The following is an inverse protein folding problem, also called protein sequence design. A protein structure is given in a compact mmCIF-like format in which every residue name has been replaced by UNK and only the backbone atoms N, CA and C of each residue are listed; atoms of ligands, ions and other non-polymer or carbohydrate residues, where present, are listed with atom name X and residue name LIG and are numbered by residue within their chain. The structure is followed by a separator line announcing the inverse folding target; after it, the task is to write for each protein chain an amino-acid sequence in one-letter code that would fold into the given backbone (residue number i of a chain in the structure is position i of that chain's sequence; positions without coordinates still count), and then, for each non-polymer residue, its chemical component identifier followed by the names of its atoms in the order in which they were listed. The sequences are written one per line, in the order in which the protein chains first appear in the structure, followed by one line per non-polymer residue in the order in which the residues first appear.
data_IF_756243451106
#
_entry.id   IF_756243451106
#
_cell.length_a   1.000
_cell.length_b   1.000
_cell.length_c   1.000
_cell.angle_alpha   90.00
_cell.angle_beta   90.00
_cell.angle_gamma   90.00
#
_symmetry.space_group_name_H-M   'P 1'
#
loop_
_entity.id
_entity.type
_entity.pdbx_description
1 polymer ?
#
# COMPACT_ATOMS: atom_id res chain seq x y z
N UNK A 1 7.74 18.85 7.29
CA UNK A 1 8.98 18.82 7.55
C UNK A 1 9.56 17.36 7.23
N UNK A 2 9.96 16.78 6.40
CA UNK A 2 10.81 15.36 6.59
C UNK A 2 11.98 15.30 7.22
N UNK A 3 12.06 14.03 8.08
CA UNK A 3 13.30 14.33 9.14
C UNK A 3 14.41 12.83 8.93
N UNK A 4 15.33 12.62 8.96
CA UNK A 4 16.16 11.25 8.73
C UNK A 4 16.95 10.97 10.12
N UNK A 5 16.45 9.85 10.70
CA UNK A 5 17.16 9.53 11.69
C UNK A 5 18.68 9.73 11.75
N UNK A 6 19.19 9.23 10.65
CA UNK A 6 20.79 9.61 10.67
C UNK A 6 21.07 10.86 11.28
N UNK A 7 20.38 11.78 11.03
CA UNK A 7 20.92 12.95 11.75
C UNK A 7 21.52 13.11 12.93
N UNK A 8 21.08 12.46 14.11
CA UNK A 8 21.14 12.48 14.98
C UNK A 8 21.91 10.79 15.65
N UNK A 9 21.94 9.53 14.51
CA UNK A 9 22.33 8.35 14.85
C UNK A 9 23.86 8.53 14.57
N UNK A 10 24.37 9.23 13.62
CA UNK A 10 25.33 8.69 12.76
C UNK A 10 26.26 8.72 13.17
N UNK A 11 26.74 10.14 14.36
CA UNK A 11 27.79 10.43 14.77
C UNK A 11 27.31 10.06 16.51
N UNK A 12 26.20 9.53 16.95
CA UNK A 12 26.38 9.27 18.04
C UNK A 12 27.78 7.77 18.71
N UNK A 13 28.33 8.90 19.67
CA UNK A 13 29.49 7.37 20.14
C UNK A 13 28.77 6.05 20.92
N UNK A 14 29.04 4.76 20.72
CA UNK A 14 28.61 4.11 21.34
C UNK A 14 28.05 3.95 22.65
N UNK A 15 29.71 4.72 23.89
CA UNK A 15 29.80 4.38 24.86
C UNK A 15 28.56 5.73 25.29
N UNK A 16 28.41 6.94 24.50
CA UNK A 16 27.46 7.59 24.98
C UNK A 16 26.08 6.99 25.05
N UNK A 17 25.57 6.27 23.94
CA UNK A 17 24.37 5.38 23.64
C UNK A 17 24.05 4.47 24.57
N UNK A 18 25.08 3.95 25.15
CA UNK A 18 25.12 3.03 26.12
C UNK A 18 25.16 3.45 27.36
N UNK A 19 25.67 4.65 27.75
CA UNK A 19 25.63 5.43 28.94
C UNK A 19 24.31 6.37 29.24
N UNK A 20 23.46 6.59 28.22
CA UNK A 20 22.13 7.24 28.08
C UNK A 20 21.14 6.62 28.47
N UNK A 21 20.93 6.07 26.67
CA UNK A 21 19.63 4.80 26.57
C UNK A 21 19.89 3.74 27.15
N UNK A 22 21.20 2.99 26.78
CA UNK A 22 21.19 1.63 27.24
C UNK A 22 21.09 1.57 28.98
N UNK A 23 21.10 2.39 29.54
CA UNK A 23 21.35 2.78 31.15
C UNK A 23 20.47 2.18 31.63
N UNK A 24 18.98 3.01 31.31
CA UNK A 24 17.47 3.23 31.67
C UNK A 24 16.82 2.11 30.90
N UNK A 25 17.47 1.07 30.05
CA UNK A 25 16.92 0.15 29.43
C UNK A 25 17.06 -1.04 30.09
N UNK A 26 15.91 -1.92 30.56
CA UNK A 26 16.14 -3.19 31.23
C UNK A 26 15.74 -4.06 30.25
N UNK A 27 16.83 -5.18 29.98
CA UNK A 27 16.40 -6.15 29.36
C UNK A 27 15.44 -6.88 29.62
N UNK A 28 15.17 -7.66 31.07
CA UNK A 28 13.83 -8.09 31.19
C UNK A 28 13.14 -7.54 30.22
N UNK A 29 12.43 -6.66 30.70
CA UNK A 29 11.68 -5.56 29.69
C UNK A 29 11.77 -5.91 27.62
N UNK A 30 12.72 -5.27 27.64
CA UNK A 30 13.14 -5.78 26.29
C UNK A 30 12.57 -6.80 25.99
N UNK A 31 12.94 -8.50 26.76
CA UNK A 31 12.73 -9.65 26.18
C UNK A 31 11.33 -9.69 26.23
N UNK A 32 10.36 -9.36 27.23
CA UNK A 32 9.06 -9.72 27.30
C UNK A 32 8.00 -9.20 26.66
N UNK A 33 8.61 -8.58 25.43
CA UNK A 33 7.68 -7.73 24.13
C UNK A 33 7.58 -9.46 23.57
N UNK A 34 5.74 -9.32 22.75
CA UNK A 34 5.73 -10.28 21.78
C UNK A 34 6.45 -10.13 20.59
N UNK A 35 7.17 -9.38 20.31
CA UNK A 35 8.02 -9.12 19.21
C UNK A 35 9.07 -9.69 19.57
N UNK A 36 9.71 -9.57 20.48
CA UNK A 36 10.97 -10.59 20.62
C UNK A 36 11.13 -11.51 21.08
N UNK A 37 9.56 -11.93 21.98
CA UNK A 37 9.65 -13.28 22.41
C UNK A 37 9.34 -14.57 21.38
N UNK A 38 8.18 -14.03 20.09
CA UNK A 38 8.02 -14.87 19.79
C UNK A 38 9.06 -15.27 18.15
N UNK A 39 10.02 -14.17 18.41
CA UNK A 39 11.06 -14.01 17.28
C UNK A 39 12.30 -15.46 18.05
N UNK A 40 12.02 -15.58 19.70
CA UNK A 40 13.23 -16.38 20.53
C UNK A 40 12.68 -17.32 20.42
N UNK A 41 11.02 -17.45 20.99
CA UNK A 41 10.57 -19.24 20.54
C UNK A 41 10.46 -19.52 18.85
N UNK A 42 10.66 -18.90 18.41
CA UNK A 42 10.66 -19.45 16.86
C UNK A 42 12.01 -20.48 15.99
N UNK A 43 12.86 -20.38 17.15
CA UNK A 43 13.93 -21.17 16.84
C UNK A 43 15.23 -20.63 15.74
N UNK A 44 14.99 -19.49 15.51
CA UNK A 44 15.58 -18.83 14.14
C UNK A 44 16.32 -17.44 15.85
N UNK A 45 16.33 -17.62 16.64
CA UNK A 45 16.69 -16.56 17.41
C UNK A 45 16.77 -15.10 17.31
N UNK A 46 17.46 -14.15 18.02
CA UNK A 46 17.85 -12.34 17.32
C UNK A 46 19.14 -12.23 17.75
N UNK A 47 19.58 -11.63 16.71
CA UNK A 47 20.50 -10.82 16.78
C UNK A 47 21.01 -9.94 17.60
N UNK A 48 21.84 -9.61 18.29
CA UNK A 48 22.05 -7.93 18.95
C UNK A 48 21.64 -6.98 18.51
N UNK A 49 22.18 -6.44 17.17
CA UNK A 49 21.79 -5.80 16.39
C UNK A 49 20.31 -5.46 16.28
N UNK A 50 19.03 -6.60 16.34
CA UNK A 50 17.64 -6.68 16.18
C UNK A 50 17.01 -6.27 17.51
N UNK A 51 18.13 -6.76 18.30
CA UNK A 51 17.48 -6.91 19.86
C UNK A 51 17.98 -4.91 20.63
N UNK A 52 18.61 -4.37 19.64
CA UNK A 52 19.24 -3.10 20.28
C UNK A 52 17.98 -2.23 19.64
N UNK A 53 17.80 -2.47 18.13
CA UNK A 53 16.76 -1.62 17.30
C UNK A 53 16.09 -0.65 17.80
N UNK A 54 14.99 -1.75 18.85
CA UNK A 54 14.21 -0.89 19.76
C UNK A 54 14.61 0.57 20.79
N UNK A 55 15.69 0.46 21.10
CA UNK A 55 16.46 1.54 21.58
C UNK A 55 16.83 2.52 21.03
N UNK A 56 17.16 2.69 19.57
CA UNK A 56 17.11 2.94 18.70
C UNK A 56 15.99 3.88 18.53
N UNK A 57 15.11 3.38 18.21
CA UNK A 57 13.77 3.93 17.76
C UNK A 57 13.31 4.66 18.93
N UNK A 58 13.18 4.62 20.43
CA UNK A 58 12.89 5.14 21.36
C UNK A 58 13.71 6.07 21.80
N UNK A 59 14.67 6.15 21.64
CA UNK A 59 16.02 7.89 21.25
C UNK A 59 15.40 8.77 19.68
N UNK A 60 15.20 8.17 18.91
CA UNK A 60 14.59 8.65 18.09
C UNK A 60 13.47 9.51 18.52
N UNK A 61 12.60 9.19 18.91
CA UNK A 61 11.36 10.22 19.61
C UNK A 61 11.72 11.29 20.92
N UNK A 62 13.06 10.76 21.76
CA UNK A 62 13.55 11.51 22.46
C UNK A 62 14.23 12.98 21.94
N UNK A 63 14.60 12.40 20.62
CA UNK A 63 15.59 13.47 19.53
C UNK A 63 14.58 14.02 19.38
N UNK A 64 13.11 13.63 18.58
CA UNK A 64 12.71 14.49 17.70
C UNK A 64 12.21 15.62 19.00
N UNK A 65 11.40 15.40 19.98
CA UNK A 65 10.79 15.89 21.49
C UNK A 65 11.72 17.23 21.75
N UNK A 66 13.02 16.90 21.75
CA UNK A 66 14.47 17.66 22.07
C UNK A 66 14.31 19.02 20.99
N UNK A 67 14.66 18.39 19.31
CA UNK A 67 14.81 19.64 18.67
C UNK A 67 13.34 20.12 18.09
N UNK A 68 12.02 19.43 18.10
CA UNK A 68 10.83 19.60 17.48
C UNK A 68 9.87 19.75 18.65
N UNK A 69 9.91 19.71 19.46
CA UNK A 69 8.77 19.57 20.29
C UNK A 69 7.87 18.65 19.91
N UNK A 70 7.61 17.48 19.91
CA UNK A 70 7.21 16.30 19.17
C UNK A 70 6.74 15.53 20.28
N UNK A 71 5.62 15.89 20.82
CA UNK A 71 4.77 15.29 21.51
C UNK A 71 3.91 13.67 21.51
N UNK A 72 3.93 13.20 19.87
CA UNK A 72 3.02 12.28 19.62
C UNK A 72 3.68 11.33 18.81
N UNK A 73 3.33 10.63 18.88
CA UNK A 73 4.21 9.25 17.95
C UNK A 73 3.00 8.46 17.61
N UNK A 74 3.22 8.58 16.00
CA UNK A 74 1.76 7.70 15.60
C UNK A 74 2.21 6.24 14.90
N UNK A 75 2.17 4.95 14.76
CA UNK A 75 2.08 3.31 14.04
C UNK A 75 1.34 2.72 14.09
N UNK A 76 1.11 2.08 13.17
CA UNK A 76 0.64 0.50 13.32
C UNK A 76 0.34 0.06 14.45
N UNK A 77 -0.41 -0.47 14.75
CA UNK A 77 -0.60 -1.50 15.96
C UNK A 77 0.52 -2.51 16.32
N UNK A 78 1.29 -3.08 15.39
CA UNK A 78 2.59 -4.06 15.63
C UNK A 78 3.76 -2.87 15.83
N UNK A 79 3.40 -1.45 16.16
CA UNK A 79 4.68 -0.55 16.65
C UNK A 79 4.42 0.06 17.99
N UNK A 80 3.34 -0.71 18.70
CA UNK A 80 2.85 -0.34 20.21
C UNK A 80 4.01 -0.41 21.13
N UNK A 81 4.55 -1.42 21.32
CA UNK A 81 5.72 -1.58 22.07
C UNK A 81 7.20 -0.59 22.09
N UNK A 82 7.13 -0.36 20.59
CA UNK A 82 8.09 0.29 20.30
C UNK A 82 7.72 2.04 20.53
N UNK A 83 7.12 2.28 20.14
CA UNK A 83 6.13 3.67 20.90
C UNK A 83 6.36 3.87 22.31
N UNK A 84 5.85 2.78 22.99
CA UNK A 84 5.80 2.69 24.35
C UNK A 84 7.49 3.09 24.80
N UNK A 85 7.99 2.31 24.23
CA UNK A 85 9.68 2.33 24.93
C UNK A 85 10.26 4.00 24.84
N UNK A 86 9.84 4.94 23.17
CA UNK A 86 10.05 6.12 23.41
C UNK A 86 9.55 6.82 24.51
N UNK A 87 8.07 6.51 25.22
CA UNK A 87 7.71 7.61 26.08
C UNK A 87 8.50 6.98 27.64
N UNK A 88 9.06 5.78 28.33
CA UNK A 88 9.39 5.37 28.85
C UNK A 88 10.74 5.95 29.07
N UNK A 89 11.51 5.97 28.00
CA UNK A 89 12.56 6.66 28.11
C UNK A 89 12.86 8.20 28.14
N UNK A 90 11.74 8.75 28.07
CA UNK A 90 11.71 10.77 27.76
C UNK A 90 11.63 10.56 29.40
N UNK A 91 10.87 9.75 30.05
CA UNK A 91 9.97 10.03 31.62
C UNK A 91 11.79 9.78 31.98
N UNK A 92 12.33 9.14 31.83
CA UNK A 92 13.50 8.20 32.94
C UNK A 92 14.71 9.23 32.34
N UNK A 93 15.02 9.77 31.40
CA UNK A 93 15.98 10.73 30.65
C UNK A 93 15.56 11.82 31.53
N UNK A 94 13.96 12.59 31.64
CA UNK A 94 13.81 13.69 32.10
C UNK A 94 14.53 13.52 33.99
N UNK A 95 13.95 12.64 34.81
CA UNK A 95 13.99 12.15 36.10
C UNK A 95 15.34 12.42 36.38
N UNK A 96 16.28 11.61 35.32
CA UNK A 96 17.65 11.73 35.64
C UNK A 96 18.43 13.12 35.72
N UNK A 97 17.82 13.54 34.87
CA UNK A 97 18.39 15.47 34.76
C UNK A 97 18.06 16.12 36.32
N UNK A 98 16.95 16.14 36.47
CA UNK A 98 16.54 16.27 37.96
C UNK A 98 17.69 16.19 38.82
N UNK A 99 17.83 15.02 39.12
CA UNK A 99 18.62 14.15 40.26
C UNK A 99 20.04 14.87 40.92
N UNK A 100 20.52 15.58 39.12
CA UNK A 100 21.87 16.01 39.39
C UNK A 100 22.06 17.49 40.07
N UNK A 101 21.22 18.32 40.05
CA UNK A 101 21.15 19.67 40.81
C UNK A 101 20.95 19.89 42.39
N UNK A 102 21.12 18.38 42.73
CA UNK A 102 20.35 18.19 44.58
C UNK A 102 21.87 17.72 45.06
N UNK A 103 23.17 18.00 44.73
CA UNK A 103 24.16 17.52 45.85
C UNK A 103 25.75 18.69 45.35
N UNK A 104 25.41 20.07 45.47
CA UNK A 104 26.43 20.40 46.36
C UNK A 104 25.56 20.95 47.76
N UNK A 105 25.89 20.62 48.50
CA UNK A 105 25.37 20.97 49.60
C UNK A 105 25.63 22.87 50.14
N UNK A 106 24.64 23.66 50.76
CA UNK A 106 24.57 25.05 51.44
C UNK A 106 23.63 25.15 52.15
N UNK A 107 23.75 24.90 53.39
CA UNK A 107 22.82 25.05 54.25
C UNK A 107 21.81 26.35 53.89
N UNK A 108 20.38 26.36 54.39
CA UNK A 108 19.36 27.69 55.09
C UNK A 108 18.29 27.44 53.89
N UNK A 109 17.08 27.70 54.84
CA UNK A 109 15.89 27.95 54.25
C UNK A 109 14.91 27.36 53.15
N UNK A 110 13.95 27.32 53.71
CA UNK A 110 12.85 26.09 53.27
C UNK A 110 12.33 27.41 52.43
N UNK A 111 12.56 27.02 51.28
CA UNK A 111 11.69 28.15 50.09
C UNK A 111 10.47 26.96 49.84
N UNK A 112 9.06 26.76 50.33
CA UNK A 112 8.32 25.79 49.54
C UNK A 112 8.02 26.57 47.95
N UNK A 113 8.50 25.80 46.99
CA UNK A 113 8.41 26.37 45.51
C UNK A 113 7.38 25.74 45.36
N UNK A 114 5.84 26.41 44.38
CA UNK A 114 4.80 26.01 44.18
C UNK A 114 5.20 25.10 42.90
N UNK A 115 3.93 24.02 43.70
CA UNK A 115 4.20 22.63 42.18
C UNK A 115 3.27 22.49 41.27
N UNK A 116 2.14 23.42 41.36
CA UNK A 116 1.16 23.14 40.00
C UNK A 116 1.38 23.75 38.56
N UNK A 117 2.43 24.44 38.69
CA UNK A 117 2.34 25.56 37.37
C UNK A 117 2.98 24.12 35.91
N UNK A 118 3.71 23.74 36.10
CA UNK A 118 5.00 23.11 35.14
C UNK A 118 4.37 21.73 35.01
N UNK A 119 3.66 21.39 35.13
CA UNK A 119 2.95 19.75 35.07
C UNK A 119 2.83 19.33 33.34
N UNK A 120 2.23 20.40 32.86
CA UNK A 120 1.84 20.01 31.24
C UNK A 120 3.06 19.96 30.20
N UNK A 121 4.07 20.23 30.39
CA UNK A 121 5.29 20.38 29.42
C UNK A 121 6.25 19.30 28.88
N UNK A 122 5.75 18.19 29.76
CA UNK A 122 6.55 16.54 29.88
C UNK A 122 5.37 15.60 29.50
N UNK A 123 4.35 15.55 28.86
CA UNK A 123 3.23 14.74 28.46
C UNK A 123 4.00 14.32 26.91
N UNK A 124 4.29 12.81 26.67
CA UNK A 124 4.22 12.40 25.23
C UNK A 124 3.42 11.43 25.51
N UNK A 125 2.97 10.93 24.27
CA UNK A 125 1.95 10.43 23.67
C UNK A 125 2.05 9.11 22.64
N UNK A 126 1.64 8.10 22.86
CA UNK A 126 1.34 7.12 21.39
C UNK A 126 0.35 7.06 21.16
N UNK A 127 0.07 6.61 19.76
CA UNK A 127 -1.54 6.40 19.06
C UNK A 127 -0.93 5.44 18.60
N UNK A 128 -1.59 4.38 18.10
CA UNK A 128 -1.68 3.46 17.18
C UNK A 128 -3.22 3.14 16.30
N UNK A 129 -2.89 3.24 15.03
CA UNK A 129 -3.85 2.71 14.09
C UNK A 129 -3.94 1.24 14.11
N UNK A 130 -4.81 1.00 13.80
CA UNK A 130 -5.29 -0.39 13.48
C UNK A 130 -4.63 -0.92 12.05
N UNK A 131 -4.02 -2.09 11.52
CA UNK A 131 -3.30 -2.50 10.56
C UNK A 131 -4.55 -3.36 9.63
N UNK A 132 -4.36 -2.52 8.44
CA UNK A 132 -5.53 -2.64 7.28
C UNK A 132 -4.92 -4.27 7.04
N UNK A 133 -6.16 -5.23 7.57
CA UNK A 133 -6.12 -6.99 7.10
C UNK A 133 -7.13 -7.07 6.35
N UNK A 134 -7.44 -8.23 5.33
CA UNK A 134 -8.62 -8.66 4.96
C UNK A 134 -9.49 -9.39 5.87
N UNK A 135 -10.69 -9.70 5.42
CA UNK A 135 -11.32 -10.66 6.32
C UNK A 135 -10.96 -12.12 6.56
N UNK A 136 -10.15 -12.41 6.19
CA UNK A 136 -9.21 -13.69 6.50
C UNK A 136 -8.29 -13.34 7.43
N UNK A 137 -7.66 -11.84 7.90
CA UNK A 137 -6.70 -11.60 8.37
C UNK A 137 -5.44 -11.56 8.16
N UNK A 138 -5.45 -11.74 6.15
CA UNK A 138 -3.95 -11.74 6.20
C UNK A 138 -4.07 -10.10 5.88
N UNK A 139 -2.66 -9.27 6.05
CA UNK A 139 -2.17 -8.09 6.00
C UNK A 139 -2.14 -7.73 4.42
N UNK A 140 -3.05 -6.67 4.25
CA UNK A 140 -3.37 -5.96 3.30
C UNK A 140 -1.55 -5.90 2.20
N UNK A 141 -1.41 -5.94 1.08
CA UNK A 141 -0.38 -5.77 0.60
C UNK A 141 1.41 -6.28 1.09
N UNK A 142 0.96 -7.23 1.84
CA UNK A 142 2.27 -8.20 2.21
C UNK A 142 2.57 -9.89 1.38
N UNK A 143 1.42 -10.22 0.55
CA UNK A 143 2.09 -11.70 0.00
C UNK A 143 2.99 -11.23 -1.28
N UNK A 144 3.97 -11.73 -1.06
CA UNK A 144 4.72 -11.85 -2.40
C UNK A 144 3.76 -12.33 -3.57
N UNK A 145 3.91 -10.90 -4.64
CA UNK A 145 2.66 -11.19 -5.58
C UNK A 145 1.54 -9.96 -5.74
N UNK A 146 1.23 -9.52 -4.33
CA UNK A 146 0.04 -8.80 -3.56
C UNK A 146 0.15 -7.84 -3.50
N UNK A 147 1.81 -6.91 -3.17
CA UNK A 147 2.05 -5.76 -3.20
C UNK A 147 1.43 -5.18 -3.77
N UNK A 148 0.87 -3.65 -3.41
CA UNK A 148 0.88 -2.17 -3.89
C UNK A 148 1.57 -1.16 -3.55
N UNK A 149 1.78 -1.13 -4.43
CA UNK A 149 3.05 -0.15 -4.35
C UNK A 149 2.55 1.71 -4.53
N UNK A 150 2.94 2.17 -4.25
CA UNK A 150 2.69 3.99 -4.67
C UNK A 150 3.24 4.54 -5.67
N UNK A 151 4.57 4.13 -5.73
CA UNK A 151 5.22 4.06 -7.12
C UNK A 151 4.49 3.62 -8.28
N UNK A 152 4.35 4.64 -9.55
CA UNK A 152 3.65 4.21 -10.93
C UNK A 152 4.11 2.95 -11.59
N UNK A 153 5.60 3.03 -11.33
CA UNK A 153 6.75 2.33 -11.78
C UNK A 153 6.75 0.84 -11.49
N UNK A 154 6.19 0.72 -10.22
CA UNK A 154 5.84 -0.62 -9.60
C UNK A 154 4.35 -1.01 -9.47
N UNK A 155 3.73 0.16 -9.45
CA UNK A 155 2.60 -0.60 -9.61
C UNK A 155 1.62 0.76 -11.07
N UNK A 156 1.26 0.32 -11.52
CA UNK A 156 0.89 1.79 -12.77
C UNK A 156 -0.48 1.78 -12.57
N UNK A 157 -1.45 3.37 -12.34
CA UNK A 157 -2.28 3.92 -12.16
C UNK A 157 -3.49 3.25 -12.24
N UNK A 158 -3.35 2.46 -13.52
CA UNK A 158 -4.28 1.32 -13.81
C UNK A 158 -4.28 0.68 -12.80
N UNK A 159 -3.54 -0.33 -12.55
CA UNK A 159 -3.51 -1.70 -11.98
C UNK A 159 -3.88 -1.26 -10.62
N UNK A 160 -3.36 -0.32 -9.94
CA UNK A 160 -3.65 0.82 -8.62
C UNK A 160 -5.34 0.76 -8.69
N UNK A 161 -5.77 1.52 -9.25
CA UNK A 161 -7.61 1.31 -9.38
C UNK A 161 -7.99 0.44 -9.41
N UNK A 162 -7.59 -1.02 -10.32
CA UNK A 162 -8.51 -1.98 -10.63
C UNK A 162 -8.43 -2.97 -9.11
N UNK A 163 -6.91 -2.92 -8.07
CA UNK A 163 -6.90 -3.19 -6.93
C UNK A 163 -7.72 -2.91 -6.32
N UNK A 164 -8.22 -1.57 -5.99
CA UNK A 164 -9.41 -0.97 -5.09
C UNK A 164 -10.55 -1.09 -5.80
N UNK A 165 -10.60 -1.41 -6.63
CA UNK A 165 -11.91 -1.84 -8.04
C UNK A 165 -12.64 -3.29 -7.51
N UNK A 166 -11.56 -4.10 -7.10
CA UNK A 166 -11.60 -5.73 -6.59
C UNK A 166 -11.92 -6.14 -5.33
N UNK A 167 -11.80 -4.88 -4.02
CA UNK A 167 -12.08 -5.00 -2.83
C UNK A 167 -13.68 -5.61 -2.76
N UNK A 168 -13.70 -6.78 -1.81
CA UNK A 168 -14.92 -6.97 -1.72
C UNK A 168 -15.79 -6.29 -0.99
N UNK A 169 -17.32 -6.23 -1.30
CA UNK A 169 -18.18 -5.34 -0.43
C UNK A 169 -18.16 -5.28 1.02
N UNK A 170 -17.74 -6.58 1.29
CA UNK A 170 -18.02 -6.74 3.16
C UNK A 170 -16.45 -5.68 3.78
N UNK A 171 -15.45 -5.34 2.72
CA UNK A 171 -14.49 -4.82 3.34
C UNK A 171 -14.45 -3.72 2.80
N UNK A 172 -14.89 -2.94 1.75
CA UNK A 172 -14.81 -1.50 1.07
C UNK A 172 -15.27 -0.59 1.79
N UNK A 173 -16.25 -0.80 2.69
CA UNK A 173 -16.95 0.53 3.98
C UNK A 173 -15.86 0.25 4.67
N UNK A 174 -15.07 -0.33 5.15
CA UNK A 174 -13.78 -0.15 6.58
C UNK A 174 -12.21 0.79 5.63
N UNK A 175 -12.37 0.47 4.46
CA UNK A 175 -11.26 0.60 3.29
C UNK A 175 -11.43 2.51 3.64
N UNK A 176 -12.85 2.73 2.64
CA UNK A 176 -13.25 4.04 2.85
C UNK A 176 -13.07 4.52 4.19
N UNK A 177 -13.63 4.53 5.19
CA UNK A 177 -13.44 5.30 6.46
C UNK A 177 -11.88 5.28 6.74
N UNK A 178 -11.18 4.24 5.91
CA UNK A 178 -9.63 4.46 6.75
C UNK A 178 -8.73 5.17 5.54
N UNK A 179 -8.75 5.23 4.43
CA UNK A 179 -8.18 5.48 3.11
C UNK A 179 -8.41 6.39 2.36
N UNK A 180 -9.36 6.95 2.46
CA UNK A 180 -9.87 8.29 1.79
C UNK A 180 -10.45 10.15 3.21
N UNK A 181 -10.62 10.85 2.61
CA UNK A 181 -10.81 11.73 3.50
C UNK A 181 -12.02 12.29 3.35
N UNK A 182 -13.20 11.46 2.93
CA UNK A 182 -14.71 11.65 2.18
C UNK A 182 -15.39 11.92 3.41
N UNK A 183 -16.10 13.32 4.42
CA UNK A 183 -16.72 13.39 5.00
C UNK A 183 -17.51 12.17 5.82
N UNK A 184 -17.66 11.67 6.95
CA UNK A 184 -18.56 10.51 7.17
C UNK A 184 -19.98 10.80 7.05
N UNK A 185 -20.16 11.85 7.18
CA UNK A 185 -22.10 12.13 6.60
C UNK A 185 -22.06 11.50 5.15
N UNK A 186 -20.95 12.35 4.24
CA UNK A 186 -21.18 11.68 3.06
C UNK A 186 -21.22 10.15 2.64
N UNK A 187 -20.31 9.40 3.46
CA UNK A 187 -19.91 8.25 3.52
C UNK A 187 -21.11 7.54 3.84
N UNK A 188 -22.04 7.77 4.90
CA UNK A 188 -23.56 7.52 5.33
C UNK A 188 -23.95 7.11 4.12
N UNK A 189 -24.60 8.44 3.72
CA UNK A 189 -25.32 8.72 2.15
C UNK A 189 -24.99 7.82 1.29
N UNK A 190 -23.42 7.82 0.57
CA UNK A 190 -23.01 6.74 -0.27
C UNK A 190 -23.52 5.12 0.15
N UNK A 191 -23.39 4.47 1.96
CA UNK A 191 -23.72 3.68 2.39
C UNK A 191 -25.08 3.34 1.99
N UNK A 192 -26.03 4.03 2.69
CA UNK A 192 -27.78 4.03 2.33
C UNK A 192 -27.69 3.87 1.03
N UNK A 193 -27.40 4.47 0.38
CA UNK A 193 -27.77 4.71 -1.27
C UNK A 193 -27.01 2.87 -2.30
N UNK A 194 -26.25 2.36 -1.51
CA UNK A 194 -25.95 1.69 -1.87
C UNK A 194 -26.75 -0.22 -1.54
N UNK A 195 -27.26 0.23 -1.12
CA UNK A 195 -28.38 -0.56 -0.26
C UNK A 195 -30.03 -0.90 -1.03
N UNK A 196 -30.10 -0.13 -1.74
CA UNK A 196 -31.57 0.27 -2.45
C UNK A 196 -31.87 0.09 -4.31
N UNK A 197 -29.98 -0.40 -4.78
CA UNK A 197 -29.89 -0.43 -6.06
C UNK A 197 -30.09 -1.72 -6.49
N UNK A 198 -31.02 -2.54 -6.86
CA UNK A 198 -31.27 -3.50 -7.52
C UNK A 198 -31.01 -3.31 -9.16
N UNK A 199 -30.25 -2.67 -9.59
CA UNK A 199 -29.67 -2.49 -10.87
C UNK A 199 -28.13 -2.71 -10.59
N UNK A 200 -27.79 -3.20 -11.65
CA UNK A 200 -26.69 -4.24 -11.95
C UNK A 200 -24.96 -3.50 -11.84
N UNK A 201 -25.39 -1.82 -12.40
CA UNK A 201 -24.40 -1.71 -12.59
C UNK A 201 -23.56 -0.21 -11.27
N UNK A 202 -24.66 -0.56 -10.18
CA UNK A 202 -24.70 -0.03 -9.21
C UNK A 202 -23.52 -0.66 -7.99
N UNK A 203 -23.39 -2.00 -8.50
CA UNK A 203 -22.66 -3.51 -7.52
C UNK A 203 -21.34 -2.63 -6.96
N UNK A 204 -20.95 -1.74 -7.80
CA UNK A 204 -19.40 -1.26 -7.14
C UNK A 204 -19.29 0.13 -7.09
N UNK A 205 -20.45 1.01 -6.95
CA UNK A 205 -20.34 2.04 -6.66
C UNK A 205 -19.30 2.78 -5.41
N UNK A 206 -19.27 2.34 -4.14
CA UNK A 206 -18.49 2.19 -3.23
C UNK A 206 -17.06 2.03 -3.28
N UNK A 207 -16.78 0.89 -4.25
CA UNK A 207 -15.47 0.43 -4.91
C UNK A 207 -15.11 1.37 -5.43
N UNK A 208 -15.98 2.02 -6.59
CA UNK A 208 -15.38 2.65 -7.38
C UNK A 208 -15.11 4.46 -6.86
N UNK A 209 -15.59 4.81 -6.17
CA UNK A 209 -15.83 5.97 -4.71
C UNK A 209 -14.12 5.13 -4.50
N UNK A 210 -13.73 4.42 -3.52
CA UNK A 210 -12.67 4.26 -2.73
C UNK A 210 -11.62 4.45 -3.86
N UNK A 211 -11.40 3.38 -5.30
CA UNK A 211 -10.23 3.23 -6.15
C UNK A 211 -10.06 4.63 -6.70
N UNK A 212 -11.36 5.55 -6.37
CA UNK A 212 -11.06 6.79 -7.24
C UNK A 212 -10.48 7.95 -6.31
N UNK A 213 -10.88 8.13 -4.78
CA UNK A 213 -9.99 8.81 -3.81
C UNK A 213 -8.32 8.28 -3.65
N UNK A 214 -8.68 7.12 -3.28
CA UNK A 214 -6.81 6.90 -3.19
C UNK A 214 -6.17 7.16 -4.40
N UNK A 215 -6.46 6.28 -5.66
CA UNK A 215 -6.33 7.23 -7.08
C UNK A 215 -5.67 8.11 -7.13
N UNK A 216 -6.41 9.24 -6.83
CA UNK A 216 -6.29 10.99 -7.00
C UNK A 216 -5.48 11.45 -5.62
N UNK A 217 -5.41 10.56 -4.47
CA UNK A 217 -4.51 10.99 -3.39
C UNK A 217 -2.79 10.66 -3.62
N UNK A 218 -2.86 9.39 -4.06
CA UNK A 218 -1.38 8.80 -4.76
C UNK A 218 -0.94 9.14 -5.67
N UNK A 219 -1.91 9.44 -7.14
CA UNK A 219 -1.06 10.08 -8.16
C UNK A 219 -1.53 10.88 -8.69
N UNK A 220 -2.67 11.88 -8.20
CA UNK A 220 -2.96 13.01 -8.51
C UNK A 220 -4.11 12.59 -9.86
N UNK A 221 -4.72 13.61 -10.46
CA UNK A 221 -5.26 13.90 -11.44
C UNK A 221 -5.07 12.83 -12.96
N UNK A 222 -4.00 13.23 -13.45
CA UNK A 222 -3.06 12.85 -14.17
C UNK A 222 -3.56 11.10 -14.17
N UNK A 223 -2.82 10.54 -12.84
CA UNK A 223 -3.03 8.72 -12.49
C UNK A 223 -4.28 8.23 -12.53
N UNK A 224 -4.97 9.87 -11.95
CA UNK A 224 -6.70 8.94 -11.84
C UNK A 224 -7.59 9.08 -13.48
N UNK A 225 -6.94 9.77 -14.35
CA UNK A 225 -7.05 10.10 -15.99
C UNK A 225 -6.66 8.77 -16.59
N UNK A 226 -5.79 8.48 -16.39
CA UNK A 226 -5.30 7.18 -16.79
C UNK A 226 -5.91 5.95 -16.59
N UNK A 227 -5.95 6.08 -15.13
CA UNK A 227 -6.45 4.72 -14.16
C UNK A 227 -8.49 4.68 -15.04
N UNK A 228 -8.87 5.67 -15.33
CA UNK A 228 -9.99 5.65 -15.21
C UNK A 228 -10.27 5.43 -16.93
N UNK A 229 -9.16 5.74 -17.67
CA UNK A 229 -9.48 5.41 -19.35
C UNK A 229 -9.12 3.60 -19.54
N UNK A 230 -7.91 3.60 -18.84
CA UNK A 230 -7.65 2.18 -18.42
C UNK A 230 -8.87 1.09 -18.07
N UNK A 231 -9.52 1.41 -17.63
CA UNK A 231 -10.50 0.58 -16.86
C UNK A 231 -11.68 0.80 -18.15
N UNK A 232 -11.89 1.96 -18.56
CA UNK A 232 -12.92 1.84 -19.83
C UNK A 232 -12.77 1.31 -20.84
N UNK A 233 -11.23 1.34 -21.15
CA UNK A 233 -10.58 -0.06 -22.15
C UNK A 233 -10.86 -1.58 -21.88
N UNK A 234 -10.50 -1.53 -20.47
CA UNK A 234 -10.80 -3.25 -19.76
C UNK A 234 -12.07 -4.05 -19.97
N UNK A 235 -13.35 -2.92 -19.94
CA UNK A 235 -14.23 -3.25 -19.53
C UNK A 235 -15.40 -2.11 -19.61
N UNK A 236 -15.44 -1.97 -21.50
CA UNK A 236 -16.74 -1.34 -21.38
C UNK A 236 -18.04 -1.21 -21.56
N UNK A 237 -18.87 -0.31 -20.74
CA UNK A 237 -20.50 -0.41 -19.98
C UNK A 237 -21.26 -0.24 -21.69
N UNK A 238 -21.06 0.44 -22.42
CA UNK A 238 -21.60 0.45 -23.93
C UNK A 238 -21.40 -1.03 -24.51
N UNK A 239 -22.53 -1.42 -25.47
CA UNK A 239 -22.38 -1.75 -26.95
C UNK A 239 -22.05 -0.29 -27.77
N UNK A 240 -19.97 -0.69 -28.25
CA UNK A 240 -19.32 -0.04 -28.92
C UNK A 240 -20.49 0.38 -30.26
N UNK A 241 -20.49 2.32 -30.79
CA UNK A 241 -21.28 2.52 -31.38
C UNK A 241 -20.94 1.79 -32.74
N UNK A 242 -20.68 1.76 -33.89
CA UNK A 242 -20.60 0.73 -35.30
C UNK A 242 -19.28 1.63 -35.75
N UNK A 243 -18.94 3.09 -35.83
CA UNK A 243 -18.29 3.74 -36.07
C UNK A 243 -17.05 4.49 -35.82
N UNK A 244 -16.02 3.34 -35.75
CA UNK A 244 -14.53 4.29 -35.09
C UNK A 244 -14.39 3.74 -33.74
N UNK A 245 -12.99 2.65 -33.93
CA UNK A 245 -12.02 2.81 -32.84
C UNK A 245 -11.50 3.60 -31.88
N UNK A 246 -12.48 4.27 -31.22
CA UNK A 246 -11.39 5.23 -30.12
C UNK A 246 -11.32 4.89 -29.62
N UNK A 247 -9.89 4.12 -29.89
CA UNK A 247 -8.77 3.87 -29.05
C UNK A 247 -7.77 4.46 -30.04
N UNK A 248 -7.13 5.39 -29.85
CA UNK A 248 -6.03 5.37 -30.65
C UNK A 248 -4.67 4.85 -30.12
N UNK A 249 -3.07 5.15 -30.67
CA UNK A 249 -2.11 4.28 -30.09
C UNK A 249 -1.67 5.44 -29.31
N UNK A 250 -1.42 6.56 -29.77
CA UNK A 250 -1.01 7.37 -28.41
C UNK A 250 -2.02 7.45 -27.07
N UNK A 251 -2.78 7.18 -27.26
CA UNK A 251 -3.83 6.99 -25.82
C UNK A 251 -3.74 5.92 -24.94
N UNK A 252 -3.11 4.77 -25.78
CA UNK A 252 -3.01 3.52 -25.06
C UNK A 252 -1.82 3.22 -24.69
N UNK A 253 -0.64 4.24 -25.18
CA UNK A 253 0.34 4.54 -24.80
C UNK A 253 0.15 5.17 -23.53
N UNK A 254 -0.10 6.13 -23.18
CA UNK A 254 -0.18 6.65 -21.82
C UNK A 254 -1.16 6.17 -21.01
N UNK A 255 -2.16 5.70 -21.63
CA UNK A 255 -2.90 4.71 -20.31
C UNK A 255 -2.33 3.36 -20.01
N UNK A 256 -1.67 2.81 -20.67
CA UNK A 256 -0.97 1.81 -19.84
C UNK A 256 0.62 2.16 -19.51
N UNK A 257 1.13 3.33 -19.13
CA UNK A 257 2.18 3.63 -19.22
C UNK A 257 3.56 3.11 -18.33
N UNK A 258 3.94 2.38 -18.05
CA UNK A 258 4.58 1.71 -17.35
C UNK A 258 3.88 0.41 -16.34
N UNK A 259 2.69 -0.17 -17.24
CA UNK A 259 2.21 -1.35 -16.66
C UNK A 259 2.91 -2.91 -17.06
N UNK A 260 2.88 -3.13 -16.43
CA UNK A 260 3.76 -4.55 -16.76
C UNK A 260 2.89 -5.87 -17.01
N UNK A 261 1.30 -5.36 -17.48
CA UNK A 261 0.73 -6.03 -18.56
C UNK A 261 0.50 -5.09 -19.91
N UNK A 262 1.06 -4.32 -20.22
CA UNK A 262 1.53 -3.52 -21.51
C UNK A 262 2.85 -4.34 -21.76
N UNK A 263 2.84 -5.52 -23.00
CA UNK A 263 3.87 -5.85 -23.27
C UNK A 263 4.16 -5.64 -24.92
N UNK A 264 5.22 -5.76 -25.42
CA UNK A 264 5.64 -5.75 -26.73
C UNK A 264 6.14 -7.20 -27.50
N UNK A 265 5.48 -7.06 -28.73
CA UNK A 265 5.51 -8.55 -29.52
C UNK A 265 5.92 -8.02 -31.21
N UNK A 266 6.39 -8.78 -31.77
CA UNK A 266 6.70 -8.32 -32.79
C UNK A 266 5.47 -8.98 -34.07
N UNK A 267 5.21 -8.26 -34.77
CA UNK A 267 4.09 -8.80 -35.84
C UNK A 267 4.13 -10.09 -35.95
N UNK A 268 5.40 -10.92 -36.64
CA UNK A 268 5.88 -12.12 -37.04
C UNK A 268 5.09 -13.04 -35.53
N UNK A 269 5.11 -12.44 -34.42
CA UNK A 269 4.45 -13.20 -33.40
C UNK A 269 3.24 -12.88 -33.20
N UNK A 270 2.75 -12.09 -34.15
CA UNK A 270 1.64 -11.99 -33.58
C UNK A 270 0.23 -11.73 -34.23
N UNK A 271 0.28 -11.16 -36.00
CA UNK A 271 -0.63 -11.44 -36.87
C UNK A 271 -0.23 -12.97 -37.96
N UNK A 272 -1.00 -13.62 -38.03
CA UNK A 272 -0.90 -14.63 -38.44
C UNK A 272 -0.37 -15.97 -37.24
N UNK A 273 -0.69 -15.33 -36.14
CA UNK A 273 -0.84 -16.55 -35.04
C UNK A 273 -2.01 -17.11 -34.57
N UNK A 274 -2.00 -17.92 -34.30
CA UNK A 274 -3.13 -18.51 -32.90
C UNK A 274 -3.40 -17.96 -32.04
N UNK A 275 -4.79 -17.30 -31.46
CA UNK A 275 -4.77 -16.66 -30.38
C UNK A 275 -4.18 -17.36 -29.10
N UNK A 276 -4.69 -18.61 -29.15
CA UNK A 276 -4.50 -19.59 -28.11
C UNK A 276 -2.62 -19.45 -27.64
N UNK A 277 -1.99 -19.91 -28.72
CA UNK A 277 -0.48 -19.55 -28.99
C UNK A 277 0.12 -18.20 -28.34
N UNK A 278 -0.79 -17.02 -28.95
CA UNK A 278 -0.79 -15.93 -28.27
C UNK A 278 -0.91 -15.55 -26.54
N UNK A 279 -1.93 -15.90 -26.30
CA UNK A 279 -2.01 -16.13 -24.73
C UNK A 279 -1.39 -16.95 -23.41
N UNK A 280 -0.40 -17.98 -24.51
CA UNK A 280 1.02 -18.25 -23.64
C UNK A 280 2.24 -17.27 -24.02
N UNK A 281 2.56 -17.18 -24.93
CA UNK A 281 3.47 -16.17 -25.45
C UNK A 281 3.66 -15.15 -25.16
N UNK A 282 2.61 -14.83 -24.22
CA UNK A 282 2.06 -12.99 -23.78
C UNK A 282 1.95 -13.10 -22.11
N UNK A 283 2.16 -14.55 -21.84
CA UNK A 283 2.18 -14.77 -20.05
C UNK A 283 0.99 -14.88 -19.66
N UNK A 284 -0.46 -14.51 -20.30
CA UNK A 284 -1.51 -14.67 -19.71
C UNK A 284 -2.24 -16.03 -19.16
N UNK A 285 -1.82 -16.98 -20.16
CA UNK A 285 -1.95 -18.63 -20.37
C UNK A 285 -0.31 -19.13 -19.40
N UNK A 286 -0.35 -20.13 -18.77
CA UNK A 286 0.89 -20.65 -18.10
C UNK A 286 1.41 -21.56 -19.15
N UNK A 287 0.42 -22.47 -19.98
CA UNK A 287 0.81 -23.57 -20.86
C UNK A 287 -0.37 -23.43 -22.03
N UNK A 288 0.29 -24.38 -23.02
CA UNK A 288 -0.67 -24.35 -24.35
C UNK A 288 -2.22 -24.98 -23.56
N UNK A 289 -1.82 -26.05 -22.82
CA UNK A 289 -2.87 -26.99 -22.16
C UNK A 289 -3.82 -26.16 -21.09
N UNK A 290 -3.32 -25.27 -20.17
CA UNK A 290 -4.10 -24.06 -19.84
C UNK A 290 -5.02 -23.67 -20.57
N UNK A 291 -4.37 -22.59 -21.79
CA UNK A 291 -5.03 -22.18 -22.87
C UNK A 291 -6.22 -22.78 -23.33
N UNK A 292 -5.66 -23.81 -23.62
CA UNK A 292 -6.77 -24.58 -24.54
C UNK A 292 -8.15 -25.02 -23.36
N UNK A 293 -7.60 -25.43 -22.35
CA UNK A 293 -8.56 -25.74 -20.84
C UNK A 293 -9.42 -24.71 -21.21
N UNK A 294 -9.12 -23.23 -21.15
CA UNK A 294 -10.11 -21.72 -20.46
C UNK A 294 -10.52 -21.13 -21.57
N UNK A 295 -9.78 -21.72 -23.07
CA UNK A 295 -10.94 -21.20 -24.32
C UNK A 295 -12.07 -21.96 -24.05
N UNK A 296 -11.92 -23.26 -24.17
CA UNK A 296 -12.96 -24.43 -24.05
C UNK A 296 -13.86 -24.15 -23.22
N UNK A 297 -13.64 -24.09 -21.84
CA UNK A 297 -14.52 -22.45 -20.94
C UNK A 297 -15.15 -21.79 -20.95
N UNK A 298 -14.36 -20.90 -22.19
CA UNK A 298 -15.04 -19.71 -22.21
C UNK A 298 -14.22 -18.41 -21.63
N UNK A 299 -13.23 -18.67 -21.03
CA UNK A 299 -12.21 -18.13 -19.83
C UNK A 299 -11.40 -17.00 -20.58
N UNK A 300 -11.05 -16.85 -21.87
CA UNK A 300 -10.49 -15.96 -22.68
C UNK A 300 -11.33 -14.91 -23.87
N UNK A 301 -10.87 -13.82 -23.69
CA UNK A 301 -11.79 -12.59 -24.22
C UNK A 301 -10.42 -12.18 -24.91
N UNK A 302 -10.25 -11.73 -26.37
CA UNK A 302 -9.97 -11.15 -27.43
C UNK A 302 -10.60 -9.87 -27.93
N UNK A 303 -9.93 -9.32 -27.60
CA UNK A 303 -10.69 -7.61 -27.68
C UNK A 303 -12.27 -7.54 -27.44
N UNK A 304 -12.02 -7.86 -26.42
CA UNK A 304 -13.13 -7.77 -25.63
C UNK A 304 -14.35 -9.24 -26.44
N UNK A 305 -14.32 -9.97 -27.09
CA UNK A 305 -15.04 -10.95 -27.62
C UNK A 305 -14.52 -11.88 -26.90
N UNK A 306 -15.34 -12.74 -26.30
CA UNK A 306 -15.12 -14.09 -26.11
C UNK A 306 -14.60 -15.11 -27.33
N UNK A 307 -13.58 -15.68 -27.05
CA UNK A 307 -13.02 -16.99 -28.11
C UNK A 307 -13.20 -17.79 -27.46
N UNK A 308 -13.62 -19.48 -28.62
CA UNK A 308 -14.33 -20.54 -28.66
C UNK A 308 -13.29 -21.53 -29.26
N UNK A 309 -12.22 -20.96 -29.84
CA UNK A 309 -11.17 -21.87 -30.73
C UNK A 309 -9.97 -21.41 -30.44
N UNK A 310 -8.78 -22.09 -30.43
CA UNK A 310 -7.65 -22.13 -29.85
C UNK A 310 -7.23 -21.52 -31.42
N UNK A 311 -7.52 -22.00 -32.13
CA UNK A 311 -6.28 -22.18 -33.40
C UNK A 311 -7.26 -20.36 -34.36
N UNK A 312 -8.00 -20.58 -33.87
CA UNK A 312 -8.63 -19.12 -34.47
C UNK A 312 -6.96 -17.87 -34.83
N UNK A 313 -7.18 -17.74 -35.95
CA UNK A 313 -5.54 -16.56 -35.94
C UNK A 313 -5.92 -15.13 -35.99
N UNK A 314 -4.93 -14.36 -35.59
CA UNK A 314 -5.00 -13.05 -35.16
C UNK A 314 -4.96 -12.91 -36.87
N UNK A 315 -5.65 -11.55 -37.35
CA UNK A 315 -5.41 -10.86 -38.65
C UNK A 315 -4.87 -9.29 -38.27
N UNK A 316 -4.61 -8.77 -39.69
CA UNK A 316 -4.33 -7.03 -39.25
C UNK A 316 -5.42 -5.90 -38.73
N UNK A 317 -6.81 -6.68 -38.92
CA UNK A 317 -8.26 -6.15 -39.13
C UNK A 317 -8.47 -6.67 -37.68
N UNK A 318 -7.68 -6.93 -36.97
CA UNK A 318 -8.11 -7.12 -34.90
C UNK A 318 -7.31 -6.44 -34.79
N UNK A 319 -6.18 -5.96 -35.22
CA UNK A 319 -5.30 -4.70 -34.65
C UNK A 319 -6.48 -3.31 -34.25
N UNK A 320 -6.51 -3.06 -32.90
CA UNK A 320 -6.60 -1.86 -32.47
C UNK A 320 -5.92 -0.24 -32.74
N UNK A 321 -6.04 0.22 -33.68
CA UNK A 321 -5.17 1.38 -34.15
C UNK A 321 -4.08 0.69 -34.87
N UNK A 322 -4.11 -0.67 -35.96
CA UNK A 322 -3.11 -0.86 -36.41
C UNK A 322 -1.96 -1.32 -35.61
N UNK A 323 -2.32 -1.55 -33.87
CA UNK A 323 -0.86 -1.76 -33.16
C UNK A 323 -1.02 -2.13 -32.12
N UNK A 324 -2.58 -2.07 -31.61
CA UNK A 324 -2.83 -2.85 -30.33
C UNK A 324 -3.52 -4.19 -29.78
N UNK A 325 -3.59 -4.80 -29.55
CA UNK A 325 -4.59 -5.95 -29.06
C UNK A 325 -4.93 -6.21 -27.23
N UNK A 326 -6.01 -6.68 -26.92
CA UNK A 326 -6.14 -7.19 -25.88
C UNK A 326 -6.40 -8.46 -25.41
N UNK A 327 -5.99 -8.98 -24.73
CA UNK A 327 -5.74 -10.59 -23.99
C UNK A 327 -6.56 -10.21 -22.68
N UNK A 328 -7.96 -11.08 -22.28
CA UNK A 328 -7.91 -11.37 -21.27
C UNK A 328 -8.51 -12.32 -20.65
N UNK A 329 -8.21 -12.90 -19.37
CA UNK A 329 -8.37 -14.34 -18.77
C UNK A 329 -9.77 -14.13 -17.96
N UNK A 330 -10.51 -14.14 -18.06
CA UNK A 330 -12.20 -14.24 -17.54
C UNK A 330 -12.63 -12.53 -17.74
N UNK A 331 -13.91 -12.05 -16.65
CA UNK A 331 -14.02 -10.98 -16.25
C UNK A 331 -13.19 -10.30 -15.18
N UNK A 332 -11.65 -10.83 -15.06
CA UNK A 332 -10.78 -10.38 -13.96
C UNK A 332 -9.67 -9.42 -14.50
N UNK A 333 -8.69 -8.95 -13.63
CA UNK A 333 -8.04 -7.66 -13.52
C UNK A 333 -6.85 -8.50 -14.75
N UNK A 334 -6.74 -9.62 -14.66
CA UNK A 334 -5.70 -10.65 -15.28
C UNK A 334 -6.20 -10.25 -16.66
N UNK A 335 -4.80 -9.53 -17.21
CA UNK A 335 -4.87 -8.77 -18.83
C UNK A 335 -3.80 -8.93 -19.40
N UNK A 336 -3.52 -8.38 -20.45
CA UNK A 336 -2.35 -8.57 -21.30
C UNK A 336 -2.46 -7.31 -22.46
N UNK A 337 -1.80 -6.10 -22.63
CA UNK A 337 -2.04 -4.93 -23.92
C UNK A 337 -1.11 -5.20 -24.39
N UNK A 338 -1.59 -5.82 -25.87
CA UNK A 338 -0.15 -6.23 -26.66
C UNK A 338 0.13 -5.40 -27.59
N UNK A 339 1.28 -4.60 -27.70
CA UNK A 339 1.45 -3.68 -28.26
C UNK A 339 2.41 -4.40 -29.64
N UNK A 340 2.17 -4.00 -30.78
CA UNK A 340 2.63 -5.00 -31.86
C UNK A 340 3.46 -4.14 -32.81
N UNK A 341 5.07 -4.59 -32.52
CA UNK A 341 5.98 -3.73 -32.94
C UNK A 341 6.22 -4.23 -34.28
N UNK A 342 6.84 -3.30 -35.38
CA UNK A 342 7.03 -3.76 -36.90
C UNK A 342 9.01 -4.18 -37.36
#
# INVERSE_FOLDING_TARGET
MIKNNLEWTKDLPLLEFLGSVGRVARVSTMLARDSVKQRLESGSGISFTEFTYQLLQAYDFAQLRSRYQCTIQLGGSDQYGNIMSGIELMAKLQSSSTTHLGTEGISGSTQQLNSDENSNHNVAFGLTVPLLTTREGEKFGKSAGNAVWLDPNLTSPVEFYQKFMSIPDSEVRKYLKMLTFVPLEELEQHFESSKHLDKPDSKRDLQKLLATEVTLLVHGEKGLRQAIQGTKFLFPTEKVEPDGCHWTREKLDVTFENSPNMIELKSTQVVGQSIGNLSVTSGLCQSKADAKRIIKSGGVRFNHRQIADFDQVVSEHDLIDSAYLLLMRGKSTNYKVVKVIH
#
